data_IF_649151312439
#
_entry.id   IF_649151312439
#
_cell.length_a   1.000
_cell.length_b   1.000
_cell.length_c   1.000
_cell.angle_alpha   90.00
_cell.angle_beta   90.00
_cell.angle_gamma   90.00
#
_symmetry.space_group_name_H-M   'P 1'
#
loop_
_entity.id
_entity.type
_entity.pdbx_description
1 polymer ?
#
# COMPACT_ATOMS: atom_id res chain seq x y z
N UNK A 1 26.37 29.46 21.45
CA UNK A 1 27.21 28.43 20.81
C UNK A 1 27.35 27.91 19.71
N UNK A 2 28.83 28.64 18.56
CA UNK A 2 28.57 27.83 17.43
C UNK A 2 29.29 26.65 17.75
N UNK A 3 28.90 25.22 16.86
CA UNK A 3 29.82 23.54 16.91
C UNK A 3 30.90 24.22 16.26
N UNK A 4 31.87 23.55 16.39
CA UNK A 4 32.72 23.06 15.29
C UNK A 4 32.64 22.48 14.22
N UNK A 5 33.59 22.61 13.28
CA UNK A 5 33.41 22.30 12.08
C UNK A 5 33.49 20.69 11.75
N UNK A 6 34.51 20.13 12.85
CA UNK A 6 34.24 18.27 13.15
C UNK A 6 33.33 17.83 13.53
N UNK A 7 32.46 18.86 13.85
CA UNK A 7 30.93 18.37 14.86
C UNK A 7 30.14 18.70 13.65
N UNK A 8 30.18 19.57 12.96
CA UNK A 8 29.51 19.79 11.13
C UNK A 8 29.55 18.30 10.70
N UNK A 9 30.75 18.00 10.28
CA UNK A 9 31.22 17.03 9.22
C UNK A 9 30.70 15.69 9.52
N UNK A 10 31.01 15.09 11.19
CA UNK A 10 30.66 14.35 11.67
C UNK A 10 29.36 14.01 11.78
N UNK A 11 28.39 14.88 11.53
CA UNK A 11 26.91 14.98 11.46
C UNK A 11 26.02 14.95 10.64
N UNK A 12 27.16 15.70 9.45
CA UNK A 12 27.09 15.10 7.92
C UNK A 12 27.16 13.86 7.24
N UNK A 13 28.40 13.11 8.14
CA UNK A 13 28.35 11.43 7.79
C UNK A 13 27.67 10.77 7.80
N UNK A 14 26.98 10.72 9.54
CA UNK A 14 25.83 10.37 9.96
C UNK A 14 24.36 10.12 8.88
N UNK A 15 24.46 11.91 8.82
CA UNK A 15 23.17 12.30 8.01
C UNK A 15 23.25 11.64 6.43
N UNK A 16 24.25 11.44 5.73
CA UNK A 16 24.47 10.80 4.71
C UNK A 16 24.27 9.30 4.82
N UNK A 17 24.92 8.80 5.74
CA UNK A 17 24.11 7.52 6.35
C UNK A 17 22.75 7.02 6.44
N UNK A 18 21.64 7.90 6.46
CA UNK A 18 20.31 8.04 6.32
C UNK A 18 19.87 7.87 8.07
N UNK A 19 20.74 8.51 8.64
CA UNK A 19 20.64 8.59 10.54
C UNK A 19 19.57 9.74 10.44
N UNK A 20 18.34 9.88 10.95
CA UNK A 20 17.60 10.99 11.59
C UNK A 20 18.02 11.62 12.21
N UNK A 21 17.35 13.16 12.05
CA UNK A 21 17.92 14.04 12.64
C UNK A 21 18.20 14.04 14.32
N UNK A 22 17.19 13.39 14.79
CA UNK A 22 16.96 12.94 16.65
C UNK A 22 18.30 12.05 16.84
N UNK A 23 18.38 11.36 16.37
CA UNK A 23 19.41 9.92 16.36
C UNK A 23 20.61 10.81 16.44
N UNK A 24 20.99 11.50 15.19
CA UNK A 24 22.24 12.39 14.85
C UNK A 24 22.46 13.45 16.29
N UNK A 25 21.55 13.89 17.33
CA UNK A 25 21.55 15.10 17.93
C UNK A 25 21.86 13.84 19.00
N UNK A 26 20.84 12.81 19.45
CA UNK A 26 21.40 11.69 20.53
C UNK A 26 22.95 11.70 20.47
N UNK A 27 23.52 11.15 19.31
CA UNK A 27 24.73 10.56 19.09
C UNK A 27 25.66 11.10 19.18
N UNK A 28 25.72 12.72 19.25
CA UNK A 28 26.48 13.88 18.64
C UNK A 28 26.50 15.26 20.33
N UNK A 29 25.23 14.16 21.09
CA UNK A 29 24.96 15.58 22.08
C UNK A 29 24.86 16.69 21.65
N UNK A 30 23.89 16.98 20.47
CA UNK A 30 23.32 18.28 20.16
C UNK A 30 22.51 18.58 21.11
N UNK A 31 21.91 20.34 21.21
CA UNK A 31 20.93 20.41 21.86
C UNK A 31 19.75 20.69 21.30
N UNK A 32 19.88 20.28 20.26
CA UNK A 32 18.10 20.00 19.20
C UNK A 32 18.67 19.46 18.11
N UNK A 33 17.32 18.36 17.50
CA UNK A 33 17.19 17.83 16.21
C UNK A 33 17.25 19.10 15.32
N UNK A 34 16.71 20.28 15.49
CA UNK A 34 16.24 21.19 14.80
C UNK A 34 18.03 21.95 14.26
N UNK A 35 19.15 21.31 14.59
CA UNK A 35 20.45 21.72 14.61
C UNK A 35 20.77 20.97 13.23
N UNK A 36 20.33 19.83 13.39
CA UNK A 36 21.09 19.07 12.09
C UNK A 36 20.10 19.17 10.73
N UNK A 37 18.52 19.50 11.08
CA UNK A 37 17.73 20.24 10.00
C UNK A 37 18.39 21.37 9.24
N UNK A 38 18.71 22.41 10.00
CA UNK A 38 19.59 23.81 9.67
C UNK A 38 20.82 23.41 8.74
N UNK A 39 21.40 22.75 9.72
CA UNK A 39 22.94 22.23 8.70
C UNK A 39 22.55 21.29 6.98
N UNK A 40 21.63 20.06 7.68
CA UNK A 40 21.12 19.89 6.06
C UNK A 40 20.56 20.59 5.23
N UNK A 41 19.74 21.69 5.25
CA UNK A 41 19.23 22.77 4.79
C UNK A 41 20.00 23.90 4.14
N UNK A 42 21.33 24.70 4.99
CA UNK A 42 22.69 25.23 4.69
C UNK A 42 23.43 24.68 4.13
N UNK A 43 23.85 23.79 4.23
CA UNK A 43 24.94 23.01 3.88
C UNK A 43 24.68 22.14 2.38
N UNK A 44 23.51 21.83 2.30
CA UNK A 44 22.68 21.31 0.89
C UNK A 44 22.52 19.78 1.37
N UNK A 45 22.83 18.95 2.04
CA UNK A 45 22.97 17.86 2.43
C UNK A 45 22.45 16.76 1.78
N UNK A 46 20.95 17.18 1.68
CA UNK A 46 19.94 16.65 0.79
C UNK A 46 20.69 16.03 -0.67
N UNK A 47 21.38 17.20 -1.25
CA UNK A 47 21.23 17.00 -2.89
C UNK A 47 22.89 16.16 -2.81
N UNK A 48 23.97 15.98 -1.77
CA UNK A 48 24.61 14.73 -1.42
C UNK A 48 24.81 13.79 -0.97
N UNK A 49 23.24 13.29 -0.60
CA UNK A 49 22.54 12.14 -0.33
C UNK A 49 23.06 11.58 -1.54
N UNK A 50 24.14 10.34 -1.13
CA UNK A 50 24.54 9.37 -2.26
C UNK A 50 23.53 8.73 -2.74
N UNK A 51 22.93 8.58 -3.40
CA UNK A 51 21.84 7.96 -4.36
C UNK A 51 22.49 6.28 -4.29
N UNK A 52 23.27 5.65 -3.44
CA UNK A 52 23.93 4.55 -3.37
C UNK A 52 22.54 3.88 -3.52
N UNK A 53 22.12 3.42 -4.61
CA UNK A 53 20.64 2.15 -4.38
C UNK A 53 21.38 1.21 -3.54
N UNK A 54 20.06 0.28 -3.34
CA UNK A 54 20.71 -1.26 -2.80
C UNK A 54 21.46 -2.29 -3.89
N UNK A 55 21.06 -1.74 -4.80
CA UNK A 55 22.06 -2.22 -6.18
C UNK A 55 23.10 -1.95 -6.20
N UNK A 56 24.02 -0.59 -5.81
CA UNK A 56 25.21 -0.40 -5.82
C UNK A 56 26.07 -0.92 -4.35
N UNK A 57 25.31 -1.03 -2.99
CA UNK A 57 25.76 -1.33 -2.05
C UNK A 57 26.19 -3.32 -2.02
N UNK A 58 24.94 -4.21 -2.70
CA UNK A 58 24.83 -5.27 -3.12
C UNK A 58 26.14 -5.68 -4.41
N UNK A 59 26.36 -4.59 -5.01
CA UNK A 59 27.19 -5.11 -6.12
C UNK A 59 28.43 -4.61 -5.41
N UNK A 60 28.86 -3.44 -5.03
CA UNK A 60 30.30 -3.91 -3.83
C UNK A 60 30.72 -5.07 -2.81
N UNK A 61 29.35 -5.27 -2.33
CA UNK A 61 29.97 -5.81 -1.15
C UNK A 61 29.99 -7.61 -2.03
N UNK A 62 29.63 -7.96 -3.47
CA UNK A 62 30.04 -9.07 -3.75
C UNK A 62 31.46 -8.85 -4.77
N UNK A 63 31.90 -7.88 -5.24
CA UNK A 63 33.26 -7.66 -5.31
C UNK A 63 34.12 -7.71 -4.45
N UNK A 64 33.98 -7.07 -3.32
CA UNK A 64 34.77 -7.89 -2.35
C UNK A 64 34.68 -9.06 -1.61
N UNK A 65 34.15 -9.69 -1.62
CA UNK A 65 33.56 -11.14 -1.28
C UNK A 65 34.21 -11.95 -2.77
N UNK A 66 34.45 -11.52 -3.94
CA UNK A 66 34.44 -12.40 -4.85
C UNK A 66 36.01 -12.64 -5.37
N UNK A 67 36.71 -11.35 -4.85
CA UNK A 67 38.13 -11.36 -4.48
C UNK A 67 38.86 -11.74 -3.06
N UNK A 68 38.12 -12.63 -2.22
CA UNK A 68 38.67 -13.29 -0.98
C UNK A 68 39.37 -14.43 -1.46
N UNK A 69 40.73 -14.73 -0.90
CA UNK A 69 41.23 -16.00 -0.85
C UNK A 69 40.32 -17.08 0.31
N UNK A 70 40.12 -17.86 0.02
CA UNK A 70 39.96 -19.34 1.15
C UNK A 70 38.31 -18.73 2.09
N UNK A 71 37.34 -18.41 1.70
CA UNK A 71 35.97 -18.49 1.92
C UNK A 71 35.38 -19.37 2.48
N UNK A 72 35.16 -19.06 3.49
CA UNK A 72 33.93 -19.20 4.80
C UNK A 72 32.62 -19.72 3.97
N UNK A 73 32.17 -21.13 4.99
CA UNK A 73 30.83 -21.72 4.32
C UNK A 73 30.04 -20.35 4.64
N UNK A 74 29.59 -19.41 5.28
CA UNK A 74 29.44 -18.68 5.71
C UNK A 74 29.03 -17.45 4.67
N UNK A 75 30.59 -16.97 4.16
CA UNK A 75 30.80 -16.22 3.01
C UNK A 75 29.98 -16.80 1.71
N UNK A 76 30.04 -18.02 1.40
CA UNK A 76 29.69 -18.92 0.40
C UNK A 76 28.08 -18.52 0.47
N UNK A 77 27.56 -18.42 1.27
CA UNK A 77 25.98 -18.45 1.43
C UNK A 77 25.93 -16.76 1.27
N UNK A 78 26.51 -16.16 1.74
CA UNK A 78 26.24 -14.31 1.63
C UNK A 78 26.25 -14.55 0.40
N UNK A 79 27.78 -14.91 -0.26
CA UNK A 79 27.99 -14.68 -1.52
C UNK A 79 26.61 -14.89 -2.49
N UNK A 80 26.23 -16.07 -2.32
CA UNK A 80 24.71 -16.54 -3.30
C UNK A 80 24.01 -16.20 -3.27
N UNK A 81 23.62 -15.32 -1.86
CA UNK A 81 22.40 -14.69 -1.76
C UNK A 81 22.34 -13.45 -2.46
N UNK A 82 23.77 -13.16 -2.52
CA UNK A 82 23.52 -11.66 -3.27
C UNK A 82 23.92 -11.53 -4.29
N UNK A 83 24.13 -12.29 -5.09
CA UNK A 83 24.13 -12.60 -6.53
C UNK A 83 22.51 -13.20 -6.87
N UNK A 84 21.63 -13.96 -6.18
CA UNK A 84 20.40 -14.31 -6.29
C UNK A 84 19.76 -12.89 -6.13
N UNK A 85 19.98 -12.12 -5.37
CA UNK A 85 18.72 -10.57 -4.95
C UNK A 85 19.55 -9.67 -6.23
N UNK A 86 20.85 -9.37 -6.62
CA UNK A 86 21.22 -8.66 -7.61
C UNK A 86 21.07 -9.06 -9.14
N UNK A 87 20.87 -10.35 -9.45
CA UNK A 87 19.97 -11.16 -10.85
C UNK A 87 18.74 -10.24 -10.57
N UNK A 88 18.04 -10.26 -9.41
CA UNK A 88 16.26 -10.03 -9.56
C UNK A 88 16.38 -8.27 -9.72
N UNK A 89 17.33 -7.66 -9.13
CA UNK A 89 17.21 -6.18 -9.82
C UNK A 89 17.65 -5.98 -10.93
N UNK A 90 18.34 -6.69 -11.27
CA UNK A 90 18.74 -6.47 -12.50
C UNK A 90 18.02 -6.41 -13.86
N UNK A 91 16.54 -7.75 -13.51
CA UNK A 91 16.17 -8.28 -13.93
C UNK A 91 14.60 -6.81 -14.49
N UNK A 92 14.66 -6.58 -13.30
CA UNK A 92 13.59 -5.25 -12.68
C UNK A 92 13.80 -4.21 -13.52
N UNK A 93 15.13 -4.09 -13.30
CA UNK A 93 15.79 -2.64 -14.27
C UNK A 93 15.89 -3.08 -15.34
N UNK A 94 16.64 -3.91 -15.92
CA UNK A 94 16.24 -4.44 -17.40
C UNK A 94 14.99 -4.04 -18.25
N UNK A 95 13.71 -4.87 -17.59
CA UNK A 95 12.27 -4.32 -18.11
C UNK A 95 12.30 -3.41 -18.23
N UNK A 96 12.29 -2.22 -17.22
CA UNK A 96 12.45 -1.08 -17.02
C UNK A 96 12.58 -0.12 -17.91
N UNK A 97 14.39 -0.29 -18.32
CA UNK A 97 14.92 0.12 -19.03
C UNK A 97 14.61 -0.13 -20.82
N UNK A 98 14.08 -1.25 -21.19
CA UNK A 98 13.29 -2.58 -21.94
C UNK A 98 12.28 -1.26 -22.82
N UNK A 99 11.23 -0.88 -21.18
CA UNK A 99 10.04 -0.55 -21.35
C UNK A 99 10.22 0.99 -22.17
N UNK A 100 10.90 1.91 -21.23
CA UNK A 100 11.40 2.61 -21.53
C UNK A 100 12.26 3.21 -23.12
N UNK A 101 12.94 2.35 -23.40
CA UNK A 101 13.11 2.28 -25.16
C UNK A 101 12.31 2.27 -25.93
N UNK A 102 10.99 1.13 -25.66
CA UNK A 102 9.80 0.92 -26.27
C UNK A 102 9.31 2.62 -26.60
N UNK A 103 9.10 2.87 -25.69
CA UNK A 103 8.24 4.15 -25.19
C UNK A 103 8.92 5.78 -26.18
N UNK A 104 10.37 5.59 -25.90
CA UNK A 104 10.96 6.08 -26.90
C UNK A 104 10.98 6.40 -28.13
N UNK A 105 11.10 4.46 -29.01
CA UNK A 105 10.94 4.40 -30.52
C UNK A 105 9.33 4.58 -30.77
N UNK A 106 8.67 4.88 -29.85
CA UNK A 106 7.13 5.02 -29.91
C UNK A 106 6.42 6.52 -30.70
N UNK A 107 7.53 7.41 -30.62
CA UNK A 107 7.44 8.60 -31.08
C UNK A 107 6.43 9.61 -30.84
N UNK A 108 5.58 9.61 -29.44
CA UNK A 108 4.48 10.21 -29.19
C UNK A 108 4.28 11.57 -29.03
N UNK A 109 4.14 12.51 -29.99
CA UNK A 109 3.85 13.43 -29.74
C UNK A 109 2.41 14.10 -28.73
N UNK A 110 2.58 15.27 -27.54
CA UNK A 110 1.43 15.33 -26.64
C UNK A 110 0.81 15.98 -27.52
N UNK A 111 -0.88 15.77 -27.47
CA UNK A 111 -2.02 16.73 -27.94
C UNK A 111 -2.81 16.86 -26.77
N UNK A 112 -2.77 18.25 -26.61
CA UNK A 112 -4.11 18.80 -25.53
C UNK A 112 -5.45 18.54 -25.58
N UNK A 113 -6.61 18.78 -24.86
CA UNK A 113 -8.22 18.39 -25.10
C UNK A 113 -9.20 19.15 -25.54
N UNK A 114 -9.68 18.99 -26.36
CA UNK A 114 -11.14 19.22 -26.93
C UNK A 114 -11.23 19.52 -28.08
N UNK A 115 -12.54 18.36 -28.21
CA UNK A 115 -13.96 18.34 -28.89
C UNK A 115 -14.74 17.28 -28.88
N UNK A 116 -15.69 17.68 -28.21
CA UNK A 116 -17.58 16.71 -28.06
C UNK A 116 -17.75 17.06 -29.46
N UNK A 117 -17.99 15.91 -30.42
CA UNK A 117 -19.14 16.40 -31.65
C UNK A 117 -19.68 14.89 -32.31
N UNK A 118 -20.75 14.47 -31.83
CA UNK A 118 -21.87 13.30 -32.61
C UNK A 118 -21.32 11.91 -33.12
N UNK A 119 -22.38 11.05 -32.56
CA UNK A 119 -22.74 9.97 -33.56
C UNK A 119 -22.67 9.90 -35.22
N UNK A 120 -22.02 8.99 -35.83
CA UNK A 120 -22.75 7.99 -36.79
C UNK A 120 -22.14 6.37 -37.01
N UNK A 121 -23.03 5.79 -37.87
CA UNK A 121 -22.82 4.01 -37.76
C UNK A 121 -21.84 3.92 -38.78
N UNK A 122 -21.19 2.87 -38.29
CA UNK A 122 -20.77 1.89 -39.65
C UNK A 122 -19.40 1.75 -39.83
N UNK A 123 -18.89 0.46 -39.43
CA UNK A 123 -17.96 -0.21 -39.97
C UNK A 123 -17.08 -1.37 -39.03
N UNK A 124 -17.90 -2.85 -39.45
CA UNK A 124 -17.05 -3.96 -38.76
C UNK A 124 -15.53 -3.93 -39.28
N UNK A 125 -14.57 -3.37 -38.19
CA UNK A 125 -13.39 -3.09 -38.65
C UNK A 125 -13.11 -4.35 -37.19
N UNK A 126 -12.05 -5.27 -37.47
CA UNK A 126 -11.28 -6.03 -36.79
C UNK A 126 -10.83 -5.69 -36.02
N UNK A 127 -11.21 -6.14 -34.59
CA UNK A 127 -10.83 -5.66 -33.18
C UNK A 127 -9.48 -5.98 -32.99
N UNK A 128 -8.44 -4.61 -32.70
CA UNK A 128 -7.32 -4.38 -31.94
C UNK A 128 -7.84 -5.79 -30.41
N UNK A 129 -8.04 -6.81 -30.09
CA UNK A 129 -7.84 -7.50 -29.03
C UNK A 129 -6.93 -6.58 -28.02
N UNK A 130 -7.15 -5.23 -27.37
CA UNK A 130 -6.35 -4.48 -26.32
C UNK A 130 -5.93 -6.22 -25.70
N UNK A 131 -4.58 -5.76 -25.14
CA UNK A 131 -3.66 -6.87 -24.58
C UNK A 131 -3.78 -6.62 -22.96
N UNK A 132 -4.24 -7.93 -22.84
CA UNK A 132 -4.74 -8.45 -21.48
C UNK A 132 -3.88 -7.64 -20.34
N UNK A 133 -4.82 -6.76 -19.42
CA UNK A 133 -3.89 -5.61 -18.59
C UNK A 133 -2.97 -6.84 -17.46
N UNK A 134 -1.70 -6.43 -17.38
CA UNK A 134 -0.97 -7.04 -16.42
C UNK A 134 -1.73 -7.05 -15.15
N UNK A 135 -1.66 -8.23 -14.51
CA UNK A 135 -2.17 -9.04 -13.40
C UNK A 135 -1.56 -8.06 -12.22
N UNK A 136 -2.74 -7.03 -11.09
CA UNK A 136 -2.62 -7.01 -10.22
C UNK A 136 -1.73 -5.45 -10.32
N UNK A 137 -2.39 -5.09 -12.08
CA UNK A 137 -1.09 -3.52 -12.46
C UNK A 137 -2.61 -2.77 -12.27
N UNK A 138 -2.55 -1.71 -11.37
CA UNK A 138 -3.27 -0.27 -11.03
C UNK A 138 -2.68 0.56 -11.58
N UNK A 139 -1.94 0.65 -12.23
CA UNK A 139 -1.44 1.89 -12.46
C UNK A 139 -1.66 2.81 -13.59
N UNK A 140 -2.70 2.61 -14.24
CA UNK A 140 -4.23 3.22 -15.43
C UNK A 140 -5.19 3.34 -14.91
N UNK A 141 -5.62 3.70 -13.55
CA UNK A 141 -6.75 4.03 -12.83
C UNK A 141 -6.68 4.99 -12.27
N UNK A 142 -7.33 5.83 -12.04
CA UNK A 142 -7.19 7.35 -12.05
C UNK A 142 -8.88 7.49 -10.99
N UNK A 143 -9.05 8.52 -10.66
CA UNK A 143 -10.73 8.94 -9.62
C UNK A 143 -11.65 8.61 -10.56
N UNK A 144 -11.40 9.41 -11.59
CA UNK A 144 -12.62 9.42 -12.86
C UNK A 144 -12.73 7.71 -13.43
N UNK A 145 -12.08 6.71 -13.06
CA UNK A 145 -11.92 5.40 -13.47
C UNK A 145 -13.08 4.84 -12.80
N UNK A 146 -13.27 5.06 -11.36
CA UNK A 146 -14.54 4.71 -10.63
C UNK A 146 -15.46 5.44 -10.65
N UNK A 147 -15.71 6.59 -11.22
CA UNK A 147 -17.10 7.12 -11.97
C UNK A 147 -18.40 6.39 -12.10
N UNK A 148 -18.31 5.59 -13.13
CA UNK A 148 -19.04 4.67 -13.76
C UNK A 148 -19.48 3.51 -12.66
N UNK A 149 -19.13 2.81 -11.67
CA UNK A 149 -19.32 2.48 -10.88
C UNK A 149 -19.75 3.03 -9.74
N UNK A 150 -19.45 3.97 -9.06
CA UNK A 150 -20.25 4.92 -8.48
C UNK A 150 -21.69 5.43 -8.47
N UNK A 151 -22.04 5.73 -10.09
CA UNK A 151 -23.29 6.17 -10.50
C UNK A 151 -24.09 4.41 -9.81
N UNK A 152 -23.77 3.67 -9.97
CA UNK A 152 -24.33 2.36 -9.80
C UNK A 152 -25.30 2.03 -8.39
N UNK A 153 -23.99 2.66 -7.59
CA UNK A 153 -24.70 2.77 -6.15
C UNK A 153 -25.98 2.51 -5.85
N UNK A 154 -26.32 1.86 -4.45
CA UNK A 154 -27.80 2.46 -3.87
C UNK A 154 -27.62 3.38 -2.82
N UNK A 155 -29.07 4.16 -2.58
CA UNK A 155 -29.04 5.27 -2.37
C UNK A 155 -27.85 5.23 -0.43
N UNK A 156 -28.43 3.86 -0.12
CA UNK A 156 -27.66 3.29 1.39
C UNK A 156 -25.70 3.63 0.99
N UNK A 157 -25.42 2.66 -0.14
CA UNK A 157 -24.47 3.06 -0.26
C UNK A 157 -23.72 4.24 -0.38
N UNK A 158 -24.14 5.18 -1.04
CA UNK A 158 -23.65 6.53 -1.53
C UNK A 158 -23.47 7.24 -0.16
N UNK A 159 -24.03 7.20 0.89
CA UNK A 159 -23.92 7.39 2.10
C UNK A 159 -23.24 6.92 2.74
N UNK A 160 -23.15 5.62 2.76
CA UNK A 160 -21.73 5.58 3.55
C UNK A 160 -20.55 5.61 2.79
N UNK A 161 -20.70 6.25 1.43
CA UNK A 161 -19.36 6.57 0.67
C UNK A 161 -18.94 8.47 1.33
N UNK A 162 -20.47 8.76 1.23
CA UNK A 162 -20.41 10.64 1.56
C UNK A 162 -19.73 10.11 3.42
N UNK A 163 -19.73 9.44 3.88
CA UNK A 163 -19.36 9.26 5.13
C UNK A 163 -17.67 8.15 5.62
N UNK A 164 -17.25 8.36 4.34
CA UNK A 164 -15.73 7.89 4.69
C UNK A 164 -14.64 8.42 5.05
N UNK A 165 -14.77 9.51 4.90
CA UNK A 165 -13.73 11.12 5.49
C UNK A 165 -13.57 10.36 7.40
N UNK A 166 -14.65 9.21 7.90
CA UNK A 166 -14.85 9.19 9.56
C UNK A 166 -13.62 8.46 9.81
N UNK A 167 -12.78 8.65 10.73
CA UNK A 167 -11.44 8.01 11.33
C UNK A 167 -12.66 6.61 11.72
N UNK A 168 -13.60 6.65 12.58
CA UNK A 168 -14.02 5.87 13.01
C UNK A 168 -15.73 5.92 12.13
N UNK A 169 -15.99 4.48 11.53
CA UNK A 169 -17.07 3.97 11.48
C UNK A 169 -17.34 2.83 12.36
N UNK A 170 -19.09 3.06 13.18
CA UNK A 170 -19.92 1.71 13.43
C UNK A 170 -21.00 1.56 12.48
N UNK A 171 -21.27 0.50 11.98
CA UNK A 171 -22.52 0.63 11.76
C UNK A 171 -23.36 -0.82 11.82
N UNK A 172 -24.38 -0.26 12.01
CA UNK A 172 -25.53 -1.79 11.49
C UNK A 172 -26.66 -2.13 10.64
N UNK A 173 -26.42 -2.37 9.70
CA UNK A 173 -26.54 -3.01 8.47
C UNK A 173 -27.61 -4.68 8.96
N UNK A 174 -29.10 -4.76 7.54
CA UNK A 174 -29.46 -5.45 6.84
C UNK A 174 -28.72 -6.86 6.68
N UNK A 175 -29.24 -7.95 6.50
CA UNK A 175 -28.82 -9.23 6.12
C UNK A 175 -28.65 -8.64 4.68
N UNK A 176 -27.88 -9.16 3.34
CA UNK A 176 -28.16 -9.43 2.04
C UNK A 176 -28.29 -8.27 1.21
N UNK A 177 -28.10 -7.02 1.88
CA UNK A 177 -28.50 -5.59 1.30
C UNK A 177 -27.20 -5.58 0.40
N UNK A 178 -25.76 -6.32 0.41
CA UNK A 178 -24.65 -5.97 -0.59
C UNK A 178 -23.73 -5.44 0.34
N UNK A 179 -24.10 -5.31 1.68
CA UNK A 179 -22.64 -3.67 2.30
C UNK A 179 -21.56 -4.45 1.96
N UNK A 180 -21.21 -5.68 2.01
CA UNK A 180 -19.70 -6.61 1.99
C UNK A 180 -19.36 -6.30 0.80
N UNK A 181 -19.85 -6.23 -0.26
CA UNK A 181 -19.67 -6.02 -1.57
C UNK A 181 -19.18 -4.30 -2.11
N UNK A 182 -19.88 -3.31 -1.53
CA UNK A 182 -19.42 -2.30 -1.09
C UNK A 182 -18.06 -1.65 -0.46
N UNK A 183 -18.20 -2.22 0.65
CA UNK A 183 -16.76 -2.46 1.35
C UNK A 183 -15.85 -2.86 0.82
N UNK A 184 -15.79 -4.08 -0.18
CA UNK A 184 -15.26 -4.33 -0.91
C UNK A 184 -14.44 -3.44 -1.95
N UNK A 185 -15.15 -2.92 -2.56
CA UNK A 185 -15.09 -1.58 -3.46
C UNK A 185 -14.25 -0.48 -2.73
N UNK A 186 -15.00 0.12 -1.78
CA UNK A 186 -14.49 1.08 -1.30
C UNK A 186 -12.80 0.95 -0.90
N UNK A 187 -12.87 -0.09 -0.13
CA UNK A 187 -11.61 -0.25 0.14
C UNK A 187 -10.36 -0.67 -1.13
N UNK A 188 -10.77 -1.36 -2.35
CA UNK A 188 -10.11 -1.90 -3.76
C UNK A 188 -9.67 -0.18 -4.34
N UNK A 189 -10.88 1.00 -4.70
CA UNK A 189 -10.75 2.30 -4.76
C UNK A 189 -9.63 2.95 -3.93
N UNK A 190 -9.71 2.89 -2.40
CA UNK A 190 -8.68 3.63 -1.90
C UNK A 190 -7.33 3.01 -2.02
N UNK A 191 -7.02 1.67 -2.31
CA UNK A 191 -5.96 0.81 -2.69
C UNK A 191 -5.14 1.54 -3.78
N UNK A 192 -6.24 1.36 -4.53
CA UNK A 192 -5.80 1.58 -6.46
C UNK A 192 -5.60 3.43 -5.94
N UNK A 193 -5.87 4.66 -5.27
CA UNK A 193 -6.51 5.75 -5.43
C UNK A 193 -4.57 6.48 -4.47
N UNK A 194 -4.63 5.65 -3.28
CA UNK A 194 -3.32 6.37 -2.20
C UNK A 194 -2.20 5.10 -1.98
N UNK A 195 -2.49 4.27 -2.37
CA UNK A 195 -1.15 2.87 -1.98
C UNK A 195 -1.49 2.47 -0.98
N UNK A 196 -2.55 2.73 -0.17
CA UNK A 196 -2.36 2.70 1.15
C UNK A 196 -3.21 1.22 1.40
N UNK A 197 -2.87 0.58 2.76
CA UNK A 197 -2.98 -1.15 2.93
C UNK A 197 -4.36 -0.88 3.17
N UNK A 198 -5.04 -1.82 2.77
CA UNK A 198 -6.19 -2.36 3.20
C UNK A 198 -6.09 -3.58 3.84
N UNK A 199 -7.23 -3.78 5.54
CA UNK A 199 -7.17 -4.97 5.91
C UNK A 199 -8.66 -5.68 6.56
N UNK A 200 -8.99 -6.35 5.94
CA UNK A 200 -10.00 -6.86 6.32
C UNK A 200 -10.26 -8.03 7.25
N UNK A 201 -10.76 -7.87 8.79
CA UNK A 201 -10.87 -8.99 9.28
C UNK A 201 -12.26 -9.69 9.71
N UNK A 202 -12.57 -10.56 9.46
CA UNK A 202 -13.85 -11.55 9.80
C UNK A 202 -13.68 -12.47 11.00
N UNK A 203 -14.74 -12.99 11.23
CA UNK A 203 -15.48 -13.74 12.28
C UNK A 203 -14.33 -15.30 11.77
N UNK A 204 -14.14 -15.52 10.57
CA UNK A 204 -13.07 -16.86 9.73
C UNK A 204 -12.81 -16.45 8.92
N UNK A 205 -11.81 -17.13 8.44
CA UNK A 205 -11.15 -17.16 6.92
C UNK A 205 -11.81 -17.18 6.04
N UNK A 206 -12.52 -17.80 5.97
CA UNK A 206 -13.64 -18.00 4.81
C UNK A 206 -14.67 -16.43 4.61
N UNK A 207 -15.17 -16.47 5.85
CA UNK A 207 -15.57 -14.85 5.58
C UNK A 207 -14.56 -13.63 4.98
N UNK A 208 -13.41 -13.86 5.51
CA UNK A 208 -12.50 -12.52 5.19
C UNK A 208 -11.84 -12.75 3.35
N UNK A 209 -12.19 -14.54 2.60
CA UNK A 209 -11.57 -14.27 1.51
C UNK A 209 -13.18 -14.05 0.69
N UNK A 210 -13.98 -13.74 1.44
CA UNK A 210 -15.02 -13.07 0.63
C UNK A 210 -14.68 -11.67 -0.12
N UNK A 211 -14.34 -11.04 0.85
CA UNK A 211 -13.90 -9.59 0.04
C UNK A 211 -13.06 -9.88 -0.77
N UNK A 212 -12.01 -10.59 -0.90
CA UNK A 212 -10.62 -11.27 -1.92
C UNK A 212 -11.32 -11.41 -3.29
N UNK A 213 -12.60 -12.26 -2.92
CA UNK A 213 -13.26 -12.65 -4.00
C UNK A 213 -14.01 -11.50 -4.94
N UNK A 214 -14.70 -10.50 -4.62
CA UNK A 214 -15.84 -9.23 -4.50
C UNK A 214 -14.25 -8.28 -5.19
N UNK A 215 -13.29 -8.23 -4.39
CA UNK A 215 -11.95 -7.25 -5.08
C UNK A 215 -11.56 -8.17 -6.37
N UNK A 216 -11.56 -9.32 -6.81
CA UNK A 216 -11.21 -10.25 -7.92
C UNK A 216 -12.39 -9.47 -8.88
N UNK A 217 -13.24 -9.77 -8.69
CA UNK A 217 -14.51 -9.61 -9.03
C UNK A 217 -14.53 -8.01 -9.87
N UNK A 218 -14.95 -7.17 -9.36
CA UNK A 218 -14.69 -5.67 -9.21
C UNK A 218 -13.20 -5.79 -10.46
N UNK A 219 -12.17 -5.79 -9.85
CA UNK A 219 -11.43 -5.58 -10.73
C UNK A 219 -11.43 -6.10 -12.27
N UNK A 220 -11.80 -7.73 -12.34
CA UNK A 220 -12.04 -7.88 -13.53
C UNK A 220 -13.36 -7.69 -14.31
N UNK A 221 -14.31 -7.10 -13.51
CA UNK A 221 -15.55 -6.79 -14.50
C UNK A 221 -15.16 -5.54 -14.52
N UNK A 222 -14.87 -4.59 -13.91
CA UNK A 222 -14.82 -3.34 -14.36
C UNK A 222 -14.01 -2.18 -14.55
N UNK A 223 -12.20 -3.22 -14.70
CA UNK A 223 -11.32 -2.47 -15.45
C UNK A 223 -10.45 -3.96 -15.93
N UNK A 224 -11.00 -4.66 -16.48
CA UNK A 224 -10.17 -5.89 -17.22
C UNK A 224 -9.12 -6.11 -16.11
N UNK A 225 -8.51 -5.80 -15.25
CA UNK A 225 -7.23 -6.28 -14.22
C UNK A 225 -7.27 -7.98 -13.41
N UNK A 226 -6.64 -8.61 -13.82
CA UNK A 226 -6.54 -10.01 -13.00
C UNK A 226 -5.90 -9.94 -11.67
N UNK A 227 -6.61 -9.70 -11.20
CA UNK A 227 -6.48 -9.77 -9.11
C UNK A 227 -5.49 -11.08 -8.93
N UNK A 228 -4.15 -11.28 -8.10
CA UNK A 228 -4.07 -12.86 -7.42
C UNK A 228 -2.58 -12.16 -6.48
N UNK A 229 -2.63 -13.20 -5.42
CA UNK A 229 -2.40 -13.16 -4.07
C UNK A 229 -2.78 -13.61 -3.27
N UNK A 230 -2.07 -13.69 -2.27
CA UNK A 230 -2.85 -13.38 -0.70
C UNK A 230 -1.74 -13.32 0.48
N UNK A 231 -1.12 -12.27 0.74
CA UNK A 231 -2.06 -10.87 0.56
C UNK A 231 -2.13 -10.27 -0.93
N UNK A 232 -2.65 -9.54 -1.42
CA UNK A 232 -2.81 -9.40 -2.76
C UNK A 232 -2.19 -7.71 -2.37
N UNK A 233 -1.02 -7.52 -3.59
CA UNK A 233 0.18 -6.76 -3.50
C UNK A 233 -0.11 -6.09 -5.14
N UNK A 234 -0.56 -4.68 -4.60
CA UNK A 234 -1.05 -3.96 -6.65
C UNK A 234 0.47 -2.77 -6.85
N UNK A 235 0.21 -2.52 -7.85
CA UNK A 235 1.57 -2.11 -8.67
C UNK A 235 1.82 -0.96 -8.03
N UNK A 236 1.56 -0.82 -7.46
CA UNK A 236 1.43 0.99 -6.50
C UNK A 236 1.74 0.69 -4.81
N UNK A 237 2.15 -0.44 -4.75
CA UNK A 237 2.68 -0.74 -3.71
C UNK A 237 1.65 -1.46 -2.40
N UNK A 238 -0.10 -0.78 -2.64
CA UNK A 238 -1.39 -1.23 -2.14
C UNK A 238 -0.76 -2.68 -1.35
N UNK A 239 -0.81 -3.40 -0.43
CA UNK A 239 -1.46 -4.70 0.29
C UNK A 239 -2.53 -4.97 0.82
N UNK A 240 -3.54 -5.69 -0.03
CA UNK A 240 -4.81 -5.75 0.72
C UNK A 240 -4.68 -7.71 1.47
N UNK A 241 -5.06 -7.53 2.84
CA UNK A 241 -4.87 -8.64 3.71
C UNK A 241 -6.35 -9.25 4.12
N UNK A 242 -6.42 -10.13 4.10
CA UNK A 242 -7.86 -10.84 4.40
C UNK A 242 -7.43 -11.79 5.19
N UNK A 243 -7.58 -11.45 6.63
CA UNK A 243 -7.57 -11.93 8.24
C UNK A 243 -8.61 -12.41 8.75
N UNK A 244 -8.36 -13.62 9.48
CA UNK A 244 -8.97 -14.01 10.62
C UNK A 244 -9.09 -13.27 11.81
N UNK A 245 -9.62 -13.89 12.75
CA UNK A 245 -9.39 -13.40 14.51
C UNK A 245 -8.19 -13.71 14.54
N UNK A 246 -7.61 -14.55 14.82
CA UNK A 246 -6.29 -14.91 15.22
C UNK A 246 -5.37 -13.73 15.35
N UNK A 247 -5.14 -13.05 16.92
CA UNK A 247 -4.77 -11.91 16.63
C UNK A 247 -3.11 -11.99 16.26
N UNK A 248 -2.89 -13.14 16.39
CA UNK A 248 -1.21 -13.02 16.55
C UNK A 248 -0.73 -12.84 15.07
N UNK A 249 -1.62 -12.76 13.95
CA UNK A 249 -1.42 -11.99 12.64
C UNK A 249 -1.56 -11.10 12.25
N UNK A 250 -2.71 -10.72 12.96
CA UNK A 250 -3.31 -8.95 12.61
C UNK A 250 -2.64 -8.32 13.07
N UNK A 251 -1.16 -8.18 14.50
CA UNK A 251 -0.64 -6.99 14.60
C UNK A 251 0.44 -6.74 14.08
N UNK A 252 1.07 -7.28 13.02
CA UNK A 252 2.06 -6.66 12.29
C UNK A 252 2.08 -5.88 10.91
N UNK A 253 0.59 -5.57 10.88
CA UNK A 253 0.31 -4.92 9.76
C UNK A 253 -0.43 -4.04 10.29
N UNK A 254 -0.35 -2.40 9.35
CA UNK A 254 -0.58 -1.02 9.45
C UNK A 254 -1.89 -0.60 8.27
N UNK A 255 -3.04 0.17 8.38
CA UNK A 255 -3.87 0.15 7.41
C UNK A 255 -4.88 0.48 7.44
N UNK A 256 -6.14 0.73 6.70
CA UNK A 256 -7.73 0.94 7.00
C UNK A 256 -7.61 -0.39 6.84
N UNK A 257 -8.86 -0.40 8.02
CA UNK A 257 -9.72 -1.79 8.39
C UNK A 257 -10.88 -1.65 8.25
N UNK A 258 -11.23 -3.13 8.13
CA UNK A 258 -12.82 -3.11 8.07
C UNK A 258 -12.89 -4.60 8.28
N UNK A 259 -13.90 -4.25 9.32
CA UNK A 259 -14.29 -5.65 10.56
C UNK A 259 -15.62 -5.74 10.17
N UNK A 260 -15.98 -7.21 9.58
CA UNK A 260 -17.78 -7.35 9.55
C UNK A 260 -17.48 -8.31 10.28
N UNK A 261 -19.17 -8.26 10.50
CA UNK A 261 -20.01 -9.08 11.49
C UNK A 261 -19.21 -9.33 13.15
N UNK A 262 -19.06 -8.17 12.92
CA UNK A 262 -17.94 -8.00 14.44
C UNK A 262 -19.21 -8.76 15.80
N UNK A 263 -20.51 -8.44 15.06
CA UNK A 263 -21.19 -8.79 16.71
C UNK A 263 -21.84 -10.43 16.35
N UNK A 264 -20.76 -11.07 15.87
CA UNK A 264 -20.73 -12.49 15.47
C UNK A 264 -19.54 -12.98 16.02
N UNK A 265 -18.34 -12.17 16.34
CA UNK A 265 -17.13 -12.84 16.49
C UNK A 265 -17.01 -12.86 18.33
N UNK A 266 -16.32 -14.18 18.29
CA UNK A 266 -16.04 -14.52 19.91
C UNK A 266 -14.73 -13.75 19.96
N UNK A 267 -14.83 -13.72 21.12
CA UNK A 267 -14.10 -12.52 22.06
C UNK A 267 -13.33 -11.10 21.18
N UNK A 268 -14.62 -10.53 20.83
CA UNK A 268 -14.62 -8.96 19.70
C UNK A 268 -13.80 -7.74 21.35
N UNK A 269 -13.71 -8.16 22.54
CA UNK A 269 -12.95 -7.18 22.93
C UNK A 269 -11.47 -7.35 22.38
N UNK A 270 -10.76 -8.37 22.55
CA UNK A 270 -9.20 -9.06 22.03
C UNK A 270 -9.10 -8.23 20.43
N UNK A 271 -10.26 -8.49 19.84
CA UNK A 271 -10.11 -8.13 18.67
C UNK A 271 -10.04 -6.30 18.82
N UNK A 272 -10.87 -5.93 19.26
CA UNK A 272 -11.06 -4.42 19.21
C UNK A 272 -9.95 -3.77 19.71
N UNK A 273 -8.89 -3.85 20.97
CA UNK A 273 -7.80 -3.90 20.88
C UNK A 273 -6.66 -4.04 20.24
N UNK A 274 -6.75 -4.85 19.26
CA UNK A 274 -5.40 -5.36 17.89
C UNK A 274 -5.84 -4.32 16.98
N UNK A 275 -7.39 -3.67 16.96
CA UNK A 275 -8.03 -3.57 15.81
C UNK A 275 -7.20 -2.33 15.84
N UNK A 276 -7.30 -1.52 16.87
CA UNK A 276 -7.23 -0.19 17.49
C UNK A 276 -5.34 -0.52 17.45
N UNK A 277 -4.84 -0.95 18.30
CA UNK A 277 -3.53 -1.09 18.03
C UNK A 277 -2.75 -0.79 16.36
N UNK A 278 -3.46 -1.40 15.40
CA UNK A 278 -3.26 -1.43 14.05
C UNK A 278 -3.56 -0.28 12.99
N UNK A 279 -4.43 0.66 13.85
CA UNK A 279 -4.65 2.13 13.49
C UNK A 279 -5.08 2.93 14.35
N UNK A 280 -2.96 2.99 14.88
CA UNK A 280 -2.96 3.85 16.01
C UNK A 280 -2.38 5.09 15.17
N UNK A 281 -1.98 5.22 13.91
CA UNK A 281 -2.03 6.36 13.31
C UNK A 281 -3.26 7.47 12.68
N UNK A 282 -3.05 8.65 12.69
CA UNK A 282 -4.14 9.40 12.66
C UNK A 282 -4.96 9.53 11.59
N UNK A 283 -4.10 9.12 10.61
CA UNK A 283 -4.87 8.51 8.97
C UNK A 283 -5.42 7.57 8.79
N UNK A 284 -5.44 6.41 9.25
CA UNK A 284 -5.82 5.12 9.09
C UNK A 284 -7.33 5.04 9.79
N UNK A 285 -8.17 4.24 9.15
CA UNK A 285 -9.83 4.36 9.09
C UNK A 285 -9.73 3.41 9.72
N UNK A 286 -10.73 3.44 10.41
CA UNK A 286 -11.43 1.45 11.11
C UNK A 286 -13.38 2.07 10.69
N UNK A 287 -13.87 0.39 9.59
CA UNK A 287 -15.44 0.35 9.30
C UNK A 287 -15.34 -0.53 10.01
N UNK A 288 -16.30 -0.62 11.22
CA UNK A 288 -16.89 -1.76 12.32
C UNK A 288 -18.55 -1.73 10.99
N UNK A 289 -18.98 -3.09 10.83
CA UNK A 289 -20.19 -3.34 10.00
C UNK A 289 -20.98 -4.45 10.27
N UNK A 290 -21.72 -4.55 10.93
CA UNK A 290 -22.39 -6.22 11.06
C UNK A 290 -24.14 -5.52 11.54
N UNK A 291 -24.33 -7.03 11.28
CA UNK A 291 -26.10 -7.56 11.91
C UNK A 291 -25.99 -7.47 12.93
N UNK A 292 -27.43 -7.06 13.72
CA UNK A 292 -27.30 -7.31 15.00
C UNK A 292 -27.60 -8.49 15.21
N UNK A 293 -27.16 -8.43 16.61
CA UNK A 293 -26.56 -9.99 17.33
C UNK A 293 -27.24 -9.85 18.53
N UNK A 294 -27.49 -11.06 19.41
CA UNK A 294 -27.51 -10.94 20.72
C UNK A 294 -27.47 -9.65 21.81
N UNK A 295 -27.78 -9.07 22.67
CA UNK A 295 -27.69 -8.23 23.64
C UNK A 295 -26.16 -8.68 24.34
N UNK A 296 -26.30 -10.22 24.85
CA UNK A 296 -25.20 -10.80 25.40
C UNK A 296 -24.15 -10.48 24.94
N UNK A 297 -23.84 -10.19 24.03
CA UNK A 297 -22.37 -10.24 22.88
C UNK A 297 -21.83 -9.17 23.19
N UNK A 298 -20.13 -9.59 23.66
CA UNK A 298 -19.33 -8.38 24.26
C UNK A 298 -19.30 -7.14 23.39
N UNK A 299 -19.91 -7.23 22.09
CA UNK A 299 -20.07 -5.89 21.02
C UNK A 299 -20.94 -5.28 21.24
N UNK A 300 -22.19 -5.89 21.99
CA UNK A 300 -23.24 -4.95 22.03
C UNK A 300 -23.02 -3.51 22.96
N UNK A 301 -22.23 -3.44 24.19
CA UNK A 301 -21.66 -2.29 24.72
C UNK A 301 -21.10 -1.01 23.66
N UNK A 302 -20.39 -1.84 22.78
CA UNK A 302 -19.94 -0.97 21.98
C UNK A 302 -20.53 -0.34 20.52
N UNK A 303 -21.33 -1.18 20.14
CA UNK A 303 -22.19 -0.45 19.99
C UNK A 303 -23.23 0.66 20.20
N UNK A 304 -23.40 0.55 21.37
CA UNK A 304 -24.55 1.52 22.15
C UNK A 304 -24.35 2.68 22.94
N UNK A 305 -22.63 2.47 23.57
CA UNK A 305 -22.47 3.64 24.17
C UNK A 305 -21.34 4.16 23.21
N UNK A 306 -21.47 4.76 21.75
CA UNK A 306 -20.46 5.69 21.21
C UNK A 306 -21.73 5.74 20.27
#
# INVERSE_FOLDING_TARGET
>A
MAYSDEVIAAAKSLYLKRHTPKEIQKKLGLNSPRIVYYWATKFEWYTQLNTEGVEDVIARRLAVLAERDHKTPEEHDELDRLIGHHVKLMSVRNKHTERMAEIARMGVDIPQPGRYGKEERGEKGAGKKERPRKTNDVSGLTAESFEPFTKKLFAYQLRLRENKFRRVRNLLKSRQIGATYYFAFEAFEDAVLTGDTQIFLSASKRQAEVFRTYIVKIAQTEFGIPIKGNPVKLSNLAELYFLATNSNTAQSNSGHLYIDEYLWIPGFRRLNEVASGMATHKHWRITYFSTPSSKTHQGYPFWVWR
#
